data_IF_207609787468
#
_entry.id   IF_207609787468
#
_cell.length_a   1.000
_cell.length_b   1.000
_cell.length_c   1.000
_cell.angle_alpha   90.00
_cell.angle_beta   90.00
_cell.angle_gamma   90.00
#
_symmetry.space_group_name_H-M   'P 1'
#
loop_
_entity.id
_entity.type
_entity.pdbx_description
1 polymer ?
#
# COMPACT_ATOMS: atom_id res chain seq x y z
N UNK A 1 -1.61 17.21 22.31
CA UNK A 1 -2.22 17.12 21.44
C UNK A 1 -2.39 15.95 20.55
N UNK A 2 -3.45 14.98 20.76
CA UNK A 2 -4.31 14.08 20.00
C UNK A 2 -4.27 13.88 18.50
N UNK A 3 -3.68 13.40 18.15
CA UNK A 3 -3.37 13.09 16.58
C UNK A 3 -4.97 12.53 16.65
N UNK A 4 -5.93 12.62 16.09
CA UNK A 4 -6.93 11.51 15.70
C UNK A 4 -6.52 10.85 14.49
N UNK A 5 -6.08 9.56 14.44
CA UNK A 5 -6.34 9.10 13.36
C UNK A 5 -7.26 8.46 12.74
N UNK A 6 -7.58 9.62 11.76
CA UNK A 6 -8.28 9.03 10.54
C UNK A 6 -8.29 8.31 9.74
N UNK A 7 -9.14 7.24 10.10
CA UNK A 7 -9.23 5.93 9.20
C UNK A 7 -9.96 6.15 8.24
N UNK A 8 -9.87 6.50 6.98
CA UNK A 8 -10.83 6.38 5.52
C UNK A 8 -10.55 5.19 5.33
N UNK A 9 -12.00 4.75 4.84
CA UNK A 9 -12.37 3.60 3.68
C UNK A 9 -12.10 4.25 2.53
N UNK A 10 -11.17 3.23 1.57
CA UNK A 10 -11.30 3.68 0.15
C UNK A 10 -11.54 2.49 -0.42
N UNK A 11 -12.70 2.38 -1.67
CA UNK A 11 -12.78 1.75 -2.65
C UNK A 11 -12.01 2.18 -3.88
N UNK A 12 -11.19 0.74 -4.34
CA UNK A 12 -10.27 0.85 -5.39
C UNK A 12 -10.52 -0.38 -6.21
N UNK A 13 -10.45 -0.03 -8.20
CA UNK A 13 -10.51 -0.80 -8.72
C UNK A 13 -9.29 -1.27 -9.37
N UNK A 14 -8.89 -2.06 -9.64
CA UNK A 14 -7.43 -2.93 -10.20
C UNK A 14 -7.92 -3.88 -11.26
N UNK A 15 -7.24 -4.00 -12.10
CA UNK A 15 -6.67 -5.75 -12.70
C UNK A 15 -7.28 -6.67 -11.63
N UNK A 16 -8.00 -7.97 -12.60
CA UNK A 16 -8.53 -9.05 -12.06
C UNK A 16 -7.24 -10.08 -11.60
N UNK A 17 -5.67 -10.16 -12.86
CA UNK A 17 -4.76 -10.42 -12.60
C UNK A 17 -3.73 -10.09 -11.10
N UNK A 18 -4.43 -8.31 -10.92
CA UNK A 18 -3.48 -7.48 -9.76
C UNK A 18 -4.25 -8.67 -8.59
N UNK A 19 -5.22 -8.31 -8.42
CA UNK A 19 -6.07 -8.77 -7.30
C UNK A 19 -5.59 -10.64 -6.69
N UNK A 20 -5.86 -11.57 -8.23
CA UNK A 20 -5.25 -12.88 -7.79
C UNK A 20 -3.63 -12.69 -7.15
N UNK A 21 -2.54 -12.00 -7.30
CA UNK A 21 -1.06 -11.74 -6.84
C UNK A 21 -1.83 -11.31 -5.45
N UNK A 22 -2.14 -10.38 -5.17
CA UNK A 22 -3.07 -9.82 -3.84
C UNK A 22 -3.49 -11.33 -2.74
N UNK A 23 -4.25 -11.52 -3.53
CA UNK A 23 -5.07 -12.89 -3.19
C UNK A 23 -3.99 -13.78 -2.69
N UNK A 24 -2.92 -14.13 -3.26
CA UNK A 24 -1.54 -15.15 -3.34
C UNK A 24 -1.04 -14.65 -2.33
N UNK A 25 -0.63 -13.53 -1.95
CA UNK A 25 0.33 -12.83 -0.98
C UNK A 25 -0.24 -13.01 0.28
N UNK A 26 -1.33 -12.80 0.13
CA UNK A 26 -2.78 -13.09 1.77
C UNK A 26 -2.29 -14.53 2.26
N UNK A 27 -2.63 -15.47 1.29
CA UNK A 27 -2.42 -16.68 1.46
C UNK A 27 -0.96 -17.66 1.53
N UNK A 28 -0.13 -16.83 1.40
CA UNK A 28 1.08 -17.28 1.68
C UNK A 28 1.65 -16.60 3.28
N UNK A 29 0.88 -15.90 3.64
CA UNK A 29 1.32 -15.27 4.80
C UNK A 29 2.40 -14.16 4.78
N UNK A 30 2.44 -13.57 3.94
CA UNK A 30 3.04 -12.39 3.27
C UNK A 30 2.69 -10.83 3.94
N UNK A 31 1.04 -10.97 3.86
CA UNK A 31 0.78 -10.03 4.12
C UNK A 31 -0.45 -10.48 4.95
N UNK A 32 -1.20 -9.73 5.78
CA UNK A 32 -2.36 -10.21 7.11
C UNK A 32 -3.69 -9.87 6.14
N UNK A 33 -3.89 -9.07 5.06
CA UNK A 33 -4.95 -8.45 4.56
C UNK A 33 -4.75 -7.76 2.67
N UNK A 34 -5.71 -8.10 2.41
CA UNK A 34 -5.47 -6.81 1.11
C UNK A 34 -5.21 -5.50 1.80
N UNK A 35 -5.58 -4.55 2.62
CA UNK A 35 -5.64 -3.69 2.50
C UNK A 35 -4.24 -3.25 3.48
N UNK A 36 -3.81 -4.46 3.66
CA UNK A 36 -2.49 -4.34 4.35
C UNK A 36 -1.28 -3.88 3.47
N UNK A 37 -1.50 -5.43 2.18
CA UNK A 37 -0.81 -4.67 1.34
C UNK A 37 -1.06 -3.31 0.39
N UNK A 38 -2.13 -2.78 0.21
CA UNK A 38 -2.46 -1.63 -0.50
C UNK A 38 -1.60 -0.78 0.29
N UNK A 39 -1.39 -0.84 1.61
CA UNK A 39 -0.93 0.11 2.52
C UNK A 39 0.65 -0.21 2.21
N UNK A 40 1.41 -1.22 2.45
CA UNK A 40 2.53 -1.28 1.83
C UNK A 40 2.90 -0.56 0.99
N UNK A 41 2.96 -0.84 -0.42
CA UNK A 41 2.53 -0.64 -1.76
C UNK A 41 2.76 0.87 -1.71
N UNK A 42 1.52 1.87 -0.83
CA UNK A 42 1.54 2.85 -1.21
C UNK A 42 2.46 3.55 -0.40
N UNK A 43 3.02 3.14 0.70
CA UNK A 43 4.01 3.44 1.55
C UNK A 43 5.43 3.41 0.92
N UNK A 44 5.74 2.35 -0.11
CA UNK A 44 7.01 1.85 -0.93
C UNK A 44 6.90 3.06 -1.68
N UNK A 45 6.24 3.37 -2.26
CA UNK A 45 6.37 4.25 -3.67
C UNK A 45 6.16 5.96 -3.14
N UNK A 46 5.94 6.02 -2.41
CA UNK A 46 5.94 7.39 -1.46
C UNK A 46 7.45 7.86 -0.92
N UNK A 47 8.23 6.48 -0.48
CA UNK A 47 9.34 6.88 -0.06
C UNK A 47 10.37 6.59 -1.86
N UNK A 48 9.96 5.52 -2.07
CA UNK A 48 11.17 6.08 -3.60
C UNK A 48 10.77 7.24 -3.85
N UNK A 49 9.62 7.97 -4.29
CA UNK A 49 9.41 9.56 -4.87
C UNK A 49 9.99 10.21 -4.10
N UNK A 50 10.28 9.77 -2.51
CA UNK A 50 10.70 10.93 -2.02
C UNK A 50 12.88 11.19 -1.79
N UNK A 51 12.68 9.76 -2.50
CA UNK A 51 14.46 9.62 -2.13
C UNK A 51 14.88 10.31 -3.87
N UNK A 52 13.82 10.07 -4.92
CA UNK A 52 14.10 10.83 -6.31
C UNK A 52 14.43 12.48 -6.04
N UNK A 53 13.75 12.83 -5.26
CA UNK A 53 13.63 14.25 -5.05
C UNK A 53 14.72 14.67 -4.02
N UNK A 54 15.58 14.10 -3.19
CA UNK A 54 16.89 14.64 -2.40
C UNK A 54 17.64 14.75 -3.23
N UNK A 55 17.57 13.39 -4.39
CA UNK A 55 19.17 12.72 -5.69
C UNK A 55 19.26 14.37 -6.69
N UNK A 56 18.30 14.77 -6.56
CA UNK A 56 18.14 15.94 -7.46
C UNK A 56 18.23 17.63 -7.26
N UNK A 57 18.55 17.65 -5.73
CA UNK A 57 19.15 18.49 -5.05
C UNK A 57 20.35 18.83 -4.64
#
# INVERSE_FOLDING_TARGET
MKSKSNSEIVSVRLPHKVLEDIDNKVADGYVMNKADFVRLAILEKISRDNKKQIQTL
#
